data_IF_436021541270
#
_entry.id   IF_436021541270
#
_cell.length_a   1.000
_cell.length_b   1.000
_cell.length_c   1.000
_cell.angle_alpha   90.00
_cell.angle_beta   90.00
_cell.angle_gamma   90.00
#
_symmetry.space_group_name_H-M   'P 1'
#
loop_
_entity.id
_entity.type
_entity.pdbx_description
1 polymer ?
#
# COMPACT_ATOMS: atom_id res chain seq x y z
N UNK A 1 5.32 -21.73 17.52
CA UNK A 1 4.62 -21.23 18.47
C UNK A 1 4.29 -19.55 18.34
N UNK A 2 2.69 -19.05 17.78
CA UNK A 2 2.63 -18.15 18.10
C UNK A 2 2.84 -17.26 19.42
N UNK A 3 3.59 -16.19 19.52
CA UNK A 3 4.00 -15.58 20.61
C UNK A 3 3.43 -14.01 20.95
N UNK A 4 1.86 -14.33 20.74
CA UNK A 4 1.19 -13.43 21.39
C UNK A 4 1.30 -13.04 22.41
N UNK A 5 1.47 -11.62 23.01
CA UNK A 5 1.47 -11.54 24.46
C UNK A 5 -0.25 -11.24 24.86
N UNK A 6 -0.28 -11.44 26.11
CA UNK A 6 -1.70 -11.43 26.36
C UNK A 6 -2.79 -10.60 26.92
N UNK A 7 -2.50 -9.95 25.94
CA UNK A 7 -2.95 -8.51 25.85
C UNK A 7 -4.18 -8.78 24.92
N UNK A 8 -5.68 -8.79 25.52
CA UNK A 8 -6.67 -8.11 24.66
C UNK A 8 -6.40 -7.86 23.43
N UNK A 9 -7.55 -8.03 22.10
CA UNK A 9 -6.96 -6.92 21.22
C UNK A 9 -8.27 -5.36 21.93
N UNK A 10 -8.59 -5.22 22.55
CA UNK A 10 -8.99 -4.23 23.06
C UNK A 10 -7.61 -3.12 24.11
N UNK A 11 -6.80 -3.62 24.34
CA UNK A 11 -5.92 -3.38 25.62
C UNK A 11 -4.97 -3.15 24.45
N UNK A 12 -4.84 -3.29 22.82
CA UNK A 12 -3.95 -3.84 21.64
C UNK A 12 -4.48 -2.67 21.22
N UNK A 13 -5.61 -2.38 21.29
CA UNK A 13 -5.93 -0.81 20.16
C UNK A 13 -5.90 0.32 21.45
N UNK A 14 -6.03 0.07 22.64
CA UNK A 14 -5.70 1.36 23.83
C UNK A 14 -4.00 1.71 23.84
N UNK A 15 -3.46 0.53 23.75
CA UNK A 15 -1.96 0.61 23.71
C UNK A 15 -1.59 1.70 22.13
N UNK A 16 -2.25 1.30 21.43
CA UNK A 16 -1.45 1.60 19.86
C UNK A 16 -2.37 3.00 19.78
N UNK A 17 -3.55 3.33 20.67
CA UNK A 17 -3.59 5.07 19.92
C UNK A 17 -2.98 5.91 20.89
N UNK A 18 -1.95 5.27 22.45
CA UNK A 18 -1.42 6.34 23.19
C UNK A 18 -0.07 5.97 22.50
N UNK A 19 0.84 4.99 22.08
CA UNK A 19 1.64 5.01 21.59
C UNK A 19 2.17 5.56 20.67
N UNK A 20 1.14 5.95 19.49
CA UNK A 20 1.17 6.09 17.89
C UNK A 20 0.43 7.90 18.15
N UNK A 21 0.13 7.96 19.23
CA UNK A 21 -0.39 8.97 19.32
C UNK A 21 -1.73 9.85 18.83
N UNK A 22 -2.70 8.61 18.40
CA UNK A 22 -3.87 8.63 17.39
C UNK A 22 -4.76 9.07 17.66
N UNK A 23 -5.87 9.81 17.10
CA UNK A 23 -6.76 10.59 17.79
C UNK A 23 -7.80 9.77 18.16
N UNK A 24 -8.05 8.61 17.58
CA UNK A 24 -9.13 7.59 17.74
C UNK A 24 -7.96 6.49 18.46
N UNK A 25 -8.72 5.48 19.40
CA UNK A 25 -8.38 4.08 19.00
C UNK A 25 -8.34 3.36 17.78
N UNK A 26 -7.81 2.37 17.30
CA UNK A 26 -8.07 1.55 16.48
C UNK A 26 -9.17 0.73 16.36
N UNK A 27 -10.37 0.00 15.83
CA UNK A 27 -11.28 -0.81 16.06
C UNK A 27 -10.64 -2.03 15.97
N UNK A 28 -11.43 -2.85 16.50
CA UNK A 28 -10.99 -4.47 16.85
C UNK A 28 -10.82 -4.92 15.43
N UNK A 29 -11.53 -4.48 14.52
CA UNK A 29 -11.74 -5.33 13.33
C UNK A 29 -10.47 -5.10 12.39
N UNK A 30 -9.34 -3.57 12.64
CA UNK A 30 -8.31 -3.53 11.93
C UNK A 30 -6.86 -3.98 13.43
N UNK A 31 -7.15 -4.27 14.66
CA UNK A 31 -6.10 -4.98 15.13
C UNK A 31 -6.01 -6.67 15.32
N UNK A 32 -7.20 -6.84 14.44
CA UNK A 32 -7.71 -8.19 13.61
C UNK A 32 -7.02 -8.27 12.71
N UNK A 33 -7.30 -7.27 11.93
CA UNK A 33 -6.63 -7.58 10.08
C UNK A 33 -5.01 -7.38 10.45
N UNK A 34 -4.58 -6.70 11.34
CA UNK A 34 -2.97 -6.65 11.34
C UNK A 34 -2.43 -7.96 12.39
N UNK A 35 -2.81 -8.39 13.35
CA UNK A 35 -2.71 -9.45 13.70
C UNK A 35 -2.58 -11.03 13.00
N UNK A 36 -3.72 -10.96 11.93
CA UNK A 36 -3.84 -11.48 11.12
C UNK A 36 -2.70 -12.04 9.70
N UNK A 37 -2.22 -10.64 9.88
CA UNK A 37 -0.93 -10.45 8.41
C UNK A 37 0.46 -10.20 9.57
N UNK A 38 -0.03 -10.86 10.94
CA UNK A 38 1.71 -10.10 11.49
C UNK A 38 3.10 -10.63 10.94
N UNK A 39 3.18 -11.85 10.45
CA UNK A 39 4.35 -12.66 9.80
C UNK A 39 4.64 -11.69 8.48
N UNK A 40 3.99 -11.32 7.65
CA UNK A 40 4.28 -10.99 6.59
C UNK A 40 4.47 -9.54 7.07
N UNK A 41 4.17 -8.73 8.28
CA UNK A 41 4.68 -7.51 8.31
C UNK A 41 6.02 -7.66 8.83
N UNK A 42 6.52 -8.59 9.97
CA UNK A 42 7.64 -8.63 10.68
C UNK A 42 8.95 -9.29 9.47
N UNK A 43 8.04 -9.56 8.21
CA UNK A 43 9.21 -9.82 7.12
C UNK A 43 9.36 -8.81 6.06
N UNK A 44 8.90 -8.20 6.52
CA UNK A 44 8.49 -6.67 5.67
C UNK A 44 9.92 -5.56 5.47
N UNK A 45 10.44 -5.31 4.57
CA UNK A 45 11.47 -4.11 4.37
C UNK A 45 10.73 -2.67 5.19
N UNK A 46 11.48 -1.46 6.03
CA UNK A 46 10.82 -0.47 6.50
C UNK A 46 10.10 0.48 5.79
N UNK A 47 10.74 0.71 4.17
CA UNK A 47 10.46 0.99 3.61
C UNK A 47 9.32 0.85 2.84
N UNK A 48 8.81 -0.57 2.96
CA UNK A 48 7.23 -0.73 2.78
C UNK A 48 6.16 -0.99 3.04
N UNK A 49 6.94 -0.61 4.89
CA UNK A 49 5.93 -0.99 5.45
C UNK A 49 5.22 0.85 5.80
N UNK A 50 6.45 1.72 5.38
CA UNK A 50 6.40 3.15 5.42
C UNK A 50 5.60 3.53 3.96
N UNK A 51 5.35 2.84 3.30
CA UNK A 51 4.88 2.59 1.86
C UNK A 51 3.21 2.82 1.89
N UNK A 52 2.99 4.63 1.35
CA UNK A 52 0.99 4.82 1.12
C UNK A 52 0.62 3.42 0.89
N UNK A 53 -0.47 3.23 0.70
CA UNK A 53 -1.18 2.24 0.38
C UNK A 53 -1.01 2.31 -1.22
N UNK A 54 -0.10 1.54 -2.05
CA UNK A 54 -0.39 0.81 -3.32
C UNK A 54 -1.99 0.81 -4.07
N UNK A 55 -2.70 1.77 -4.50
CA UNK A 55 -4.06 0.81 -5.03
C UNK A 55 -3.66 0.29 -5.98
N UNK A 56 -4.38 -0.55 -5.91
CA UNK A 56 -3.85 -1.86 -7.36
C UNK A 56 -4.48 -0.55 -8.63
N UNK A 57 -4.06 -1.03 -9.87
CA UNK A 57 -4.61 -0.21 -10.85
C UNK A 57 -5.41 -1.05 -11.19
N UNK A 58 -6.41 -0.06 -11.62
CA UNK A 58 -7.79 -0.29 -12.60
C UNK A 58 -7.96 -1.04 -13.38
N UNK A 59 -6.77 -0.96 -13.94
CA UNK A 59 -6.66 -2.07 -15.68
C UNK A 59 -5.15 -2.17 -15.34
N UNK A 60 -4.80 -3.31 -14.87
CA UNK A 60 -3.14 -3.36 -15.03
C UNK A 60 -2.73 -4.05 -16.27
N UNK A 61 -4.03 -4.59 -17.32
CA UNK A 61 -3.10 -4.72 -18.68
C UNK A 61 -2.92 -3.48 -19.66
N UNK A 62 -4.16 -2.28 -18.90
CA UNK A 62 -3.87 -0.82 -19.64
C UNK A 62 -2.59 -0.36 -19.05
N UNK A 63 -2.50 -0.53 -17.59
CA UNK A 63 -1.10 0.10 -17.85
C UNK A 63 0.49 -0.52 -18.20
N UNK A 64 0.40 -1.67 -18.77
CA UNK A 64 1.67 -2.08 -18.77
C UNK A 64 1.72 -2.01 -20.27
N UNK A 65 0.74 -1.78 -21.28
CA UNK A 65 0.38 -1.05 -22.38
C UNK A 65 1.14 0.08 -22.30
N UNK A 66 0.67 0.82 -21.67
CA UNK A 66 0.78 2.62 -21.31
C UNK A 66 2.36 2.23 -20.84
N UNK A 67 2.70 2.27 -19.88
CA UNK A 67 4.09 1.77 -20.04
C UNK A 67 5.58 1.65 -20.86
N UNK A 68 4.47 0.53 -21.58
CA UNK A 68 5.30 0.55 -23.12
C UNK A 68 5.66 1.41 -23.81
N UNK A 69 4.30 2.08 -23.84
CA UNK A 69 4.18 3.28 -24.81
C UNK A 69 5.32 4.28 -24.21
N UNK A 70 5.14 4.35 -22.74
CA UNK A 70 5.96 5.99 -22.40
C UNK A 70 7.62 5.37 -22.57
N UNK A 71 7.77 4.09 -22.65
CA UNK A 71 9.05 3.54 -22.74
C UNK A 71 9.55 3.98 -24.08
N UNK A 72 8.59 3.68 -25.13
CA UNK A 72 9.21 3.64 -26.81
C UNK A 72 9.20 5.54 -27.20
N UNK A 73 8.09 6.16 -26.43
CA UNK A 73 8.33 7.96 -26.77
C UNK A 73 9.50 8.47 -26.24
N UNK A 74 10.01 7.93 -25.17
CA UNK A 74 11.26 8.00 -24.24
C UNK A 74 12.49 7.46 -25.22
N UNK A 75 12.59 6.63 -25.99
CA UNK A 75 13.44 5.96 -26.70
C UNK A 75 13.60 6.72 -27.64
N UNK A 76 12.47 7.47 -28.46
CA UNK A 76 12.25 8.15 -29.55
C UNK A 76 12.67 9.71 -29.53
N UNK A 77 12.87 10.14 -28.47
CA UNK A 77 13.29 11.63 -28.16
C UNK A 77 11.48 12.50 -28.17
N UNK A 78 10.34 11.78 -28.13
CA UNK A 78 9.10 12.34 -28.18
C UNK A 78 8.67 12.72 -26.85
N UNK A 79 7.88 14.09 -27.03
CA UNK A 79 7.30 14.87 -25.61
C UNK A 79 6.54 14.10 -25.06
N UNK A 80 6.69 13.46 -23.97
CA UNK A 80 5.81 12.66 -23.69
C UNK A 80 4.78 13.51 -22.51
N UNK A 81 3.39 14.18 -23.28
CA UNK A 81 2.55 15.10 -23.12
C UNK A 81 1.06 14.20 -22.35
N UNK A 82 0.57 14.91 -21.52
CA UNK A 82 -1.02 13.97 -20.86
C UNK A 82 -1.63 13.93 -22.55
N UNK A 83 -1.40 14.76 -23.60
CA UNK A 83 -2.62 14.58 -24.69
C UNK A 83 -1.91 13.52 -25.54
N UNK A 84 -0.58 13.14 -25.57
CA UNK A 84 -0.17 12.30 -25.92
C UNK A 84 -0.64 10.71 -25.53
N UNK A 85 -0.44 10.50 -24.09
CA UNK A 85 -0.74 9.70 -23.37
C UNK A 85 -2.74 9.60 -23.45
N UNK A 86 -3.19 10.05 -23.22
CA UNK A 86 -4.52 10.12 -23.41
C UNK A 86 -4.91 9.35 -24.92
N UNK A 87 -4.56 10.38 -25.71
CA UNK A 87 -4.83 9.40 -27.12
C UNK A 87 -4.53 7.99 -27.29
N UNK A 88 -3.27 7.65 -26.76
CA UNK A 88 -2.91 6.19 -26.98
C UNK A 88 -3.86 5.57 -25.98
N UNK A 89 -4.32 5.89 -24.87
CA UNK A 89 -5.15 5.47 -23.76
C UNK A 89 -6.98 4.97 -24.44
N UNK A 90 -6.96 5.97 -25.59
CA UNK A 90 -8.27 5.84 -26.13
C UNK A 90 -8.84 4.85 -27.07
#
# INVERSE_FOLDING_TARGET
>A
KSTTPPYSQRQLAEWAKDEFGLTKKPSQSTISAILKEEEKYMQMENDKLDAKRVKRPLAPEMEEVLFAFVDDMAKNNMPLTRDSIIYYAK
#
